data_IF_972686612904
#
_entry.id   IF_972686612904
#
_cell.length_a   1.000
_cell.length_b   1.000
_cell.length_c   1.000
_cell.angle_alpha   90.00
_cell.angle_beta   90.00
_cell.angle_gamma   90.00
#
_symmetry.space_group_name_H-M   'P 1'
#
loop_
_entity.id
_entity.type
_entity.pdbx_description
1 polymer ?
#
# COMPACT_ATOMS: atom_id res chain seq x y z
N UNK A 1 -4.08 16.98 -37.42
CA UNK A 1 -5.47 17.07 -36.61
C UNK A 1 -4.80 16.34 -35.33
N UNK A 2 -5.43 16.58 -33.69
CA UNK A 2 -5.32 16.10 -32.88
C UNK A 2 -5.15 14.48 -32.63
N UNK A 3 -4.58 13.73 -31.68
CA UNK A 3 -4.46 12.30 -31.46
C UNK A 3 -3.27 12.49 -30.28
N UNK A 4 -3.57 13.33 -29.27
CA UNK A 4 -2.73 13.51 -27.90
C UNK A 4 -3.79 12.47 -26.78
N UNK A 5 -3.08 10.81 -27.22
CA UNK A 5 -3.34 9.90 -26.22
C UNK A 5 -2.41 10.69 -25.22
N UNK A 6 -3.07 11.25 -23.88
CA UNK A 6 -3.10 11.51 -22.76
C UNK A 6 -2.64 9.84 -22.28
N UNK A 7 -1.10 10.12 -22.19
CA UNK A 7 -0.87 8.52 -20.89
C UNK A 7 -1.07 8.83 -19.86
N UNK A 8 -2.08 8.83 -18.95
CA UNK A 8 -3.02 9.26 -17.98
C UNK A 8 -1.61 8.25 -16.92
N UNK A 9 -0.27 9.10 -16.54
CA UNK A 9 0.69 8.54 -15.85
C UNK A 9 0.17 8.11 -14.34
N UNK A 10 -0.65 6.71 -14.47
CA UNK A 10 -0.91 6.88 -12.70
C UNK A 10 -0.26 6.91 -11.38
N UNK A 11 -0.14 8.12 -11.14
CA UNK A 11 0.49 7.77 -9.45
C UNK A 11 1.38 6.80 -9.15
N UNK A 12 2.45 6.63 -8.52
CA UNK A 12 3.20 5.34 -8.05
C UNK A 12 2.67 4.70 -6.68
N UNK A 13 1.18 5.65 -6.28
CA UNK A 13 1.06 5.02 -4.51
C UNK A 13 -0.08 4.33 -5.62
N UNK A 14 -0.50 4.14 -6.61
CA UNK A 14 -1.41 2.99 -7.01
C UNK A 14 -0.96 2.34 -7.71
N UNK A 15 0.58 2.08 -7.85
CA UNK A 15 1.04 0.91 -8.16
C UNK A 15 1.02 -0.34 -7.36
N UNK A 16 0.56 -1.38 -7.62
CA UNK A 16 0.18 -2.54 -7.20
C UNK A 16 -1.53 -2.40 -6.18
N UNK A 17 -2.40 -1.18 -6.30
CA UNK A 17 -3.93 -1.54 -5.47
C UNK A 17 -4.37 -2.34 -6.66
N UNK A 18 -5.33 -3.09 -5.77
CA UNK A 18 -6.44 -3.94 -6.41
C UNK A 18 -7.78 -3.54 -6.96
N UNK A 19 -9.06 -3.72 -7.92
CA UNK A 19 -9.38 -2.96 -8.66
C UNK A 19 -10.53 -3.13 -6.98
N UNK A 20 -10.32 -3.84 -6.46
CA UNK A 20 -11.21 -3.50 -5.15
C UNK A 20 -10.44 -2.65 -3.91
N UNK A 21 -9.45 -2.64 -4.37
CA UNK A 21 -8.84 -1.17 -3.60
C UNK A 21 -9.13 0.29 -3.89
N UNK A 22 -9.27 0.26 -5.24
CA UNK A 22 -9.77 1.50 -6.03
C UNK A 22 -11.15 2.02 -5.81
N UNK A 23 -12.59 0.58 -5.91
CA UNK A 23 -13.58 0.53 -5.42
C UNK A 23 -13.82 1.27 -4.01
N UNK A 24 -12.88 0.38 -3.36
CA UNK A 24 -13.44 1.29 -1.76
C UNK A 24 -12.67 2.44 -1.60
N UNK A 25 -11.54 2.99 -2.29
CA UNK A 25 -11.16 4.11 -1.86
C UNK A 25 -12.60 5.36 -2.54
N UNK A 26 -12.95 5.11 -3.80
CA UNK A 26 -13.68 6.11 -4.33
C UNK A 26 -15.24 5.44 -3.20
N UNK A 27 -15.73 4.57 -3.01
CA UNK A 27 -16.95 4.80 -2.47
C UNK A 27 -16.35 5.23 -0.68
N UNK A 28 -15.36 5.39 -0.18
CA UNK A 28 -14.65 6.08 1.01
C UNK A 28 -14.84 7.25 0.71
N UNK A 29 -14.17 7.68 -0.40
CA UNK A 29 -14.24 9.51 -0.36
C UNK A 29 -15.86 10.05 -0.74
N UNK A 30 -16.91 9.29 -1.40
CA UNK A 30 -18.52 9.24 -1.64
C UNK A 30 -18.88 9.38 -0.23
N UNK A 31 -18.85 8.53 0.48
CA UNK A 31 -18.75 8.36 1.86
C UNK A 31 -18.03 9.78 2.92
N UNK A 32 -17.57 11.04 2.87
CA UNK A 32 -16.59 11.80 3.09
C UNK A 32 -15.72 10.88 4.31
N UNK A 33 -15.18 9.78 3.78
CA UNK A 33 -14.29 9.22 4.95
C UNK A 33 -15.11 8.67 5.81
N UNK A 34 -16.75 8.22 6.14
CA UNK A 34 -17.09 8.12 6.72
C UNK A 34 -17.24 6.42 7.05
N UNK A 35 -16.44 5.72 7.98
CA UNK A 35 -16.30 4.50 7.90
C UNK A 35 -17.29 3.68 9.09
N UNK A 36 -18.13 4.55 9.50
CA UNK A 36 -19.69 4.02 10.17
C UNK A 36 -20.17 3.85 8.79
N UNK A 37 -20.24 4.89 7.87
CA UNK A 37 -21.44 4.57 6.85
C UNK A 37 -20.83 3.67 5.50
N UNK A 38 -19.70 3.54 5.45
CA UNK A 38 -18.91 2.37 4.58
C UNK A 38 -19.17 1.12 5.41
N UNK A 39 -19.31 1.04 6.73
CA UNK A 39 -19.57 -0.43 7.25
C UNK A 39 -21.34 -0.82 7.10
N UNK A 40 -22.27 0.57 7.15
CA UNK A 40 -23.66 -0.11 6.70
C UNK A 40 -24.12 -0.03 4.69
N UNK A 41 -22.84 0.87 4.07
CA UNK A 41 -23.06 0.21 2.69
C UNK A 41 -22.30 -1.44 2.48
N UNK A 42 -21.43 -1.71 3.46
CA UNK A 42 -21.06 -3.02 3.18
C UNK A 42 -21.52 -3.92 3.79
N UNK A 43 -22.27 -3.45 4.92
CA UNK A 43 -23.23 -4.48 5.44
C UNK A 43 -22.23 -5.38 6.51
N UNK A 44 -21.35 -4.36 7.66
CA UNK A 44 -20.07 -5.20 8.19
C UNK A 44 -19.87 -4.35 8.96
N UNK A 45 -19.14 -5.24 9.89
CA UNK A 45 -18.95 -3.83 11.36
C UNK A 45 -17.92 -3.12 11.18
N UNK A 46 -17.94 -2.03 11.92
CA UNK A 46 -17.16 -0.55 11.67
C UNK A 46 -15.62 -0.83 12.12
N UNK A 47 -15.49 -1.82 12.96
CA UNK A 47 -13.96 -2.86 12.99
C UNK A 47 -13.73 -3.38 12.25
N UNK A 48 -14.54 -4.23 11.44
CA UNK A 48 -13.88 -4.77 10.20
C UNK A 48 -13.50 -3.90 8.81
N UNK A 49 -14.53 -2.54 8.39
CA UNK A 49 -13.96 -1.38 7.64
C UNK A 49 -12.98 -0.93 8.27
N UNK A 50 -12.69 -0.72 9.07
CA UNK A 50 -11.09 0.08 9.46
C UNK A 50 -9.81 -0.93 9.56
N UNK A 51 -10.26 -2.28 9.72
CA UNK A 51 -9.45 -2.66 9.05
C UNK A 51 -8.96 -2.66 7.37
N UNK A 52 -9.65 -3.26 7.17
CA UNK A 52 -9.44 -2.76 5.56
C UNK A 52 -8.82 -1.61 4.95
N UNK A 53 -9.20 -0.21 5.70
CA UNK A 53 -8.74 0.74 5.49
C UNK A 53 -7.23 0.60 6.21
N UNK A 54 -6.97 0.61 6.89
CA UNK A 54 -5.65 0.06 7.88
C UNK A 54 -4.46 -0.49 6.56
N UNK A 55 -5.02 -1.75 6.57
CA UNK A 55 -4.59 -2.44 5.06
C UNK A 55 -4.30 -1.95 3.61
N UNK A 56 -4.82 -1.00 3.39
CA UNK A 56 -4.80 -0.05 2.39
C UNK A 56 -3.64 1.20 2.08
N UNK A 57 -3.74 1.90 3.77
CA UNK A 57 -2.98 2.79 4.11
C UNK A 57 -1.50 2.29 4.18
N UNK A 58 -1.58 0.70 4.65
CA UNK A 58 -0.14 0.37 4.39
C UNK A 58 0.74 -0.04 3.13
N UNK A 59 -0.80 -0.17 2.34
CA UNK A 59 -0.37 -0.55 1.29
C UNK A 59 0.53 0.30 0.39
N UNK A 60 -0.41 1.54 0.69
CA UNK A 60 -0.07 3.25 -0.54
C UNK A 60 1.37 3.49 0.18
N UNK A 61 2.08 3.35 1.25
CA UNK A 61 2.89 3.80 2.02
C UNK A 61 3.82 2.72 1.49
N UNK A 62 3.81 2.07 1.54
CA UNK A 62 4.77 0.47 1.12
C UNK A 62 5.19 0.95 -0.76
N UNK A 63 4.36 1.42 -1.33
CA UNK A 63 4.01 1.72 -2.56
C UNK A 63 5.08 2.85 -3.04
N UNK A 64 5.04 4.30 -2.39
CA UNK A 64 5.43 5.59 -2.22
C UNK A 64 6.95 5.19 -1.77
N UNK A 65 6.86 4.35 -0.58
CA UNK A 65 8.59 4.26 -0.49
C UNK A 65 9.50 3.70 -1.30
N UNK A 66 10.13 4.51 -1.64
CA UNK A 66 11.26 4.49 -3.26
C UNK A 66 12.40 4.03 -1.56
N UNK A 67 12.32 3.23 -1.85
CA UNK A 67 13.70 2.52 -1.04
C UNK A 67 14.89 2.41 -2.26
N UNK A 68 15.65 3.18 -2.49
CA UNK A 68 16.98 2.43 -3.84
C UNK A 68 17.42 1.28 -3.66
N UNK A 69 17.41 0.56 -2.62
CA UNK A 69 17.79 -0.31 -1.80
C UNK A 69 16.96 -1.95 -2.50
N UNK A 70 17.76 -2.52 -3.98
CA UNK A 70 16.64 -3.87 -4.20
C UNK A 70 16.19 -4.97 -2.88
N UNK A 71 17.03 -5.34 -2.46
CA UNK A 71 16.80 -6.37 -1.38
C UNK A 71 15.19 -5.49 -0.61
N UNK A 72 15.50 -4.32 -0.16
CA UNK A 72 14.30 -3.85 0.48
C UNK A 72 12.90 -3.98 -0.63
N UNK A 73 13.60 -3.68 -1.94
CA UNK A 73 12.12 -3.69 -2.62
C UNK A 73 11.66 -5.34 -3.15
N UNK A 74 12.43 -5.86 -2.78
CA UNK A 74 12.05 -7.40 -3.65
C UNK A 74 11.39 -7.83 -1.89
N UNK A 75 11.17 -7.29 -0.80
CA UNK A 75 10.76 -7.77 0.23
C UNK A 75 9.57 -6.84 0.34
N UNK A 76 9.47 -5.53 0.04
CA UNK A 76 7.92 -5.18 -0.12
C UNK A 76 7.16 -5.57 -1.26
N UNK A 77 7.44 -6.11 -2.28
CA UNK A 77 7.04 -6.67 -3.73
C UNK A 77 6.36 -8.50 -2.86
N UNK A 78 7.06 -8.59 -2.76
CA UNK A 78 6.76 -10.20 -1.29
C UNK A 78 5.64 -10.26 -0.84
N UNK A 79 5.45 -8.97 0.07
CA UNK A 79 4.43 -8.75 1.24
C UNK A 79 3.43 -8.16 0.21
N UNK A 80 3.37 -7.31 -0.60
CA UNK A 80 2.56 -7.17 -1.73
C UNK A 80 1.72 -8.11 -2.58
N UNK A 81 2.10 -8.88 -2.55
CA UNK A 81 1.69 -10.09 -3.66
C UNK A 81 1.23 -11.14 -2.46
N UNK A 82 0.96 -11.18 -1.06
CA UNK A 82 0.58 -11.88 -0.18
C UNK A 82 1.79 -12.91 -0.08
N UNK A 83 2.86 -13.49 -0.46
CA UNK A 83 3.78 -14.44 0.00
C UNK A 83 4.56 -14.07 0.84
N UNK A 84 4.24 -12.84 1.38
CA UNK A 84 5.55 -12.79 2.78
C UNK A 84 4.19 -11.90 3.65
N UNK A 85 3.66 -12.24 5.11
CA UNK A 85 3.36 -11.21 6.25
C UNK A 85 3.74 -9.92 6.03
N UNK A 86 3.06 -8.78 6.64
CA UNK A 86 3.36 -7.57 6.61
C UNK A 86 4.26 -7.08 7.50
N UNK A 87 3.91 -7.91 8.61
CA UNK A 87 5.19 -7.76 10.24
C UNK A 87 6.44 -8.18 10.07
N UNK A 88 6.24 -9.55 9.76
CA UNK A 88 7.69 -10.18 8.77
C UNK A 88 8.18 -9.16 8.16
N UNK A 89 7.70 -8.56 6.96
CA UNK A 89 8.39 -7.64 5.97
C UNK A 89 8.83 -6.31 6.81
N UNK A 90 8.52 -6.34 7.91
CA UNK A 90 9.00 -4.77 8.57
C UNK A 90 10.09 -5.36 9.20
N UNK A 91 10.04 -6.23 9.56
CA UNK A 91 11.04 -7.16 10.83
C UNK A 91 12.65 -6.79 9.71
N UNK A 92 12.12 -8.09 8.52
CA UNK A 92 13.49 -8.57 7.63
C UNK A 92 14.08 -6.80 7.03
N UNK A 93 13.20 -5.71 6.97
CA UNK A 93 13.88 -4.30 6.49
C UNK A 93 14.08 -4.39 7.18
N UNK A 94 13.64 -4.12 8.45
CA UNK A 94 14.89 -3.20 9.84
C UNK A 94 16.59 -3.70 10.04
N UNK A 95 16.08 -5.32 10.27
CA UNK A 95 17.34 -6.55 10.30
C UNK A 95 18.40 -5.47 9.23
N UNK A 96 17.44 -5.87 8.15
CA UNK A 96 18.80 -5.54 7.08
C UNK A 96 19.64 -3.82 6.87
N UNK A 97 18.38 -3.11 7.01
CA UNK A 97 18.85 -1.99 7.34
C UNK A 97 19.96 -1.46 8.47
N UNK A 98 19.82 -2.26 9.61
CA UNK A 98 20.97 -2.21 10.61
C UNK A 98 22.08 -2.89 10.27
N UNK A 99 21.95 -3.57 10.03
CA UNK A 99 23.57 -4.38 9.72
C UNK A 99 23.91 -3.54 8.44
N UNK A 100 23.28 -3.17 7.43
CA UNK A 100 24.06 -2.34 6.40
C UNK A 100 24.53 -1.18 7.06
N UNK A 101 24.01 -0.67 7.93
CA UNK A 101 24.77 0.95 8.86
C UNK A 101 25.56 0.45 9.71
N UNK A 102 25.83 -0.70 10.06
CA UNK A 102 27.22 -1.26 10.62
C UNK A 102 28.28 -1.37 9.73
N UNK A 103 27.86 -1.77 8.03
CA UNK A 103 29.52 -2.10 7.47
C UNK A 103 29.30 -0.79 6.51
N UNK A 104 29.02 0.36 7.14
CA UNK A 104 29.30 1.74 6.40
C UNK A 104 30.00 2.61 7.32
N UNK A 105 30.50 2.12 8.33
CA UNK A 105 31.60 2.80 9.62
C UNK A 105 32.74 2.05 9.99
N UNK A 106 33.33 0.63 9.23
CA UNK A 106 34.42 -0.09 9.51
C UNK A 106 35.45 -0.38 8.05
#
# INVERSE_FOLDING_TARGET
>A
MKGGGSVEILPEWMAGLEEEDAVFIKKFILASGSLKEMAAQYGVTYPTVRLRLDRLIQKIRLSEAADADPYVALIKRLALSEKLDFDTAKLLIAQYKQTKGEKEWQ
#
